data_IF_484774069597
#
_entry.id   IF_484774069597
#
_cell.length_a   1.000
_cell.length_b   1.000
_cell.length_c   1.000
_cell.angle_alpha   90.00
_cell.angle_beta   90.00
_cell.angle_gamma   90.00
#
_symmetry.space_group_name_H-M   'P 1'
#
loop_
_entity.id
_entity.type
_entity.pdbx_description
1 polymer ?
#
# COMPACT_ATOMS: atom_id res chain seq x y z
N UNK A 1 39.44 -19.93 -3.19
CA UNK A 1 39.68 -18.75 -2.96
C UNK A 1 38.65 -17.88 -3.60
N UNK A 2 37.26 -17.77 -3.00
CA UNK A 2 36.03 -17.19 -3.52
C UNK A 2 35.96 -16.34 -3.56
N UNK A 3 36.02 -14.97 -4.08
CA UNK A 3 35.72 -13.12 -4.45
C UNK A 3 34.26 -13.11 -4.22
N UNK A 4 33.99 -12.40 -2.69
CA UNK A 4 33.05 -11.77 -2.66
C UNK A 4 33.00 -10.78 -3.58
N UNK A 5 32.15 -10.13 -4.47
CA UNK A 5 31.69 -8.93 -5.21
C UNK A 5 30.35 -8.80 -4.35
N UNK A 6 30.72 -7.77 -3.80
CA UNK A 6 29.55 -7.08 -3.23
C UNK A 6 29.10 -5.97 -3.80
N UNK A 7 28.05 -5.49 -3.94
CA UNK A 7 26.96 -4.46 -4.85
C UNK A 7 26.00 -4.06 -4.30
N UNK A 8 25.87 -2.78 -4.66
CA UNK A 8 25.02 -1.68 -3.98
C UNK A 8 23.76 -0.67 -3.85
N UNK A 9 23.34 -0.59 -3.38
CA UNK A 9 21.62 0.09 -3.75
C UNK A 9 22.34 1.35 -4.40
N UNK A 10 21.59 1.47 -5.25
CA UNK A 10 21.05 3.37 -6.00
C UNK A 10 20.36 3.64 -4.72
N UNK A 11 20.36 4.53 -3.56
CA UNK A 11 20.00 5.38 -3.30
C UNK A 11 20.34 6.67 -4.12
N UNK A 12 19.15 7.11 -5.24
CA UNK A 12 19.50 8.35 -5.66
C UNK A 12 18.83 9.15 -4.83
N UNK A 13 20.11 9.90 -3.94
CA UNK A 13 20.05 11.49 -3.70
C UNK A 13 20.09 11.93 -4.48
N UNK A 14 19.25 12.15 -5.45
CA UNK A 14 19.04 13.23 -6.47
C UNK A 14 19.12 14.38 -6.06
N UNK A 15 20.59 15.44 -6.22
CA UNK A 15 20.83 16.76 -6.05
C UNK A 15 19.85 17.44 -6.34
N UNK A 16 19.85 18.30 -4.88
CA UNK A 16 18.75 19.59 -4.80
C UNK A 16 18.28 20.08 -5.69
N UNK A 17 17.78 20.00 -6.22
CA UNK A 17 16.59 20.27 -7.80
C UNK A 17 17.70 22.15 -7.55
N UNK A 18 18.50 22.76 -8.33
CA UNK A 18 19.49 23.98 -8.45
C UNK A 18 18.15 24.36 -9.16
N UNK A 19 17.14 25.00 -9.21
CA UNK A 19 16.62 25.78 -10.08
C UNK A 19 16.87 27.07 -11.15
N UNK A 20 17.32 26.43 -11.89
CA UNK A 20 18.03 27.50 -13.19
C UNK A 20 16.36 28.03 -13.74
N UNK A 21 16.59 29.14 -13.77
CA UNK A 21 15.56 30.06 -14.55
C UNK A 21 15.16 29.99 -15.87
N UNK A 22 14.04 29.52 -16.47
CA UNK A 22 13.86 30.08 -18.26
C UNK A 22 13.69 28.55 -18.77
N UNK A 23 12.88 28.43 -18.36
CA UNK A 23 12.27 27.48 -19.60
C UNK A 23 11.27 26.16 -19.06
N UNK A 24 9.93 26.42 -18.68
CA UNK A 24 8.79 25.28 -18.32
C UNK A 24 8.80 24.05 -18.82
N UNK A 25 9.28 22.52 -18.55
CA UNK A 25 8.84 21.05 -18.67
C UNK A 25 10.46 20.69 -18.48
N UNK A 26 10.42 19.94 -18.02
CA UNK A 26 11.39 18.94 -17.54
C UNK A 26 10.55 17.68 -17.90
N UNK A 27 11.14 17.31 -19.31
CA UNK A 27 11.19 15.81 -20.32
C UNK A 27 12.04 14.97 -19.74
N UNK A 28 12.32 14.51 -19.12
CA UNK A 28 12.97 12.94 -19.22
C UNK A 28 12.68 11.99 -20.19
N UNK A 29 13.10 12.45 -20.97
CA UNK A 29 12.98 11.51 -22.45
C UNK A 29 13.81 10.66 -21.81
N UNK A 30 13.08 8.84 -21.98
CA UNK A 30 13.46 7.79 -21.76
C UNK A 30 14.83 7.58 -21.54
N UNK A 31 15.31 6.72 -20.28
CA UNK A 31 16.90 5.98 -20.10
C UNK A 31 16.16 4.85 -20.27
N UNK A 32 15.89 4.56 -21.16
CA UNK A 32 16.25 3.10 -21.62
C UNK A 32 17.72 3.03 -21.82
N UNK A 33 18.25 2.53 -21.43
CA UNK A 33 20.03 2.40 -22.20
C UNK A 33 20.04 1.09 -22.83
N UNK A 34 20.37 1.07 -23.63
CA UNK A 34 20.30 0.02 -24.15
C UNK A 34 21.87 -0.88 -23.63
N UNK A 35 22.69 -0.28 -22.66
CA UNK A 35 23.95 -0.70 -21.86
C UNK A 35 23.64 -1.32 -21.21
N UNK A 36 22.37 -1.56 -20.60
CA UNK A 36 22.30 -2.16 -18.92
C UNK A 36 22.87 -3.53 -18.99
N UNK A 37 23.70 -4.14 -19.04
CA UNK A 37 24.28 -5.00 -20.00
C UNK A 37 25.15 -5.63 -18.22
N UNK A 38 23.95 -6.35 -16.90
CA UNK A 38 24.50 -6.55 -15.71
C UNK A 38 24.33 -5.78 -14.69
N UNK A 39 22.81 -5.62 -14.47
CA UNK A 39 22.41 -5.48 -13.37
C UNK A 39 22.69 -6.32 -11.99
N UNK A 40 23.21 -6.01 -11.05
CA UNK A 40 23.45 -6.85 -10.21
C UNK A 40 22.35 -6.82 -9.06
N UNK A 41 21.42 -8.11 -8.91
CA UNK A 41 20.30 -8.48 -7.88
C UNK A 41 20.46 -8.65 -6.59
N UNK A 42 19.90 -7.81 -5.76
CA UNK A 42 19.99 -8.09 -4.61
C UNK A 42 18.34 -8.81 -4.01
N UNK A 43 18.76 -10.13 -3.63
CA UNK A 43 17.06 -11.23 -3.29
C UNK A 43 17.05 -10.91 -1.68
N UNK A 44 15.83 -10.20 -1.51
CA UNK A 44 15.73 -9.50 -0.18
C UNK A 44 14.89 -11.00 0.34
N UNK A 45 14.09 -11.37 -0.83
CA UNK A 45 13.29 -12.74 0.23
C UNK A 45 13.36 -13.73 -1.11
N UNK A 46 13.78 -15.42 -0.24
CA UNK A 46 14.10 -16.14 -0.85
C UNK A 46 12.87 -16.99 -0.48
N UNK A 47 12.14 -17.65 -2.27
CA UNK A 47 11.14 -18.15 -1.91
C UNK A 47 11.40 -20.47 -1.81
N UNK A 48 12.73 -20.33 -1.10
CA UNK A 48 13.16 -21.64 -0.91
C UNK A 48 11.82 -22.69 -0.05
N UNK A 49 10.46 -22.17 0.57
CA UNK A 49 9.67 -22.42 1.61
C UNK A 49 8.16 -22.70 1.05
N UNK A 50 7.91 -22.14 0.09
CA UNK A 50 6.53 -21.96 -0.68
C UNK A 50 6.03 -20.83 -0.53
N UNK A 51 6.37 -19.32 -0.47
CA UNK A 51 6.60 -18.15 -1.00
C UNK A 51 6.49 -17.05 -0.09
N UNK A 52 6.94 -16.24 0.07
CA UNK A 52 7.25 -14.82 0.57
C UNK A 52 6.72 -13.52 0.23
N UNK A 53 5.70 -12.72 1.13
CA UNK A 53 4.99 -11.69 0.70
C UNK A 53 6.09 -10.80 1.54
N UNK A 54 6.30 -9.48 0.25
CA UNK A 54 7.25 -8.17 0.70
C UNK A 54 6.17 -7.24 1.34
N UNK A 55 6.56 -6.38 2.29
CA UNK A 55 5.82 -5.84 3.17
C UNK A 55 7.08 -4.30 3.24
N UNK A 56 6.33 -3.07 2.49
CA UNK A 56 7.54 -2.02 2.47
C UNK A 56 6.28 -1.42 3.76
N UNK A 57 7.28 -0.41 4.49
CA UNK A 57 6.55 0.67 5.63
C UNK A 57 8.11 0.57 6.39
N UNK A 58 7.62 2.10 7.52
CA UNK A 58 8.67 2.09 8.57
C UNK A 58 8.50 1.48 9.77
N UNK A 59 9.60 0.74 9.83
CA UNK A 59 9.81 -1.03 10.93
C UNK A 59 10.50 -0.20 11.53
N UNK A 60 11.84 0.41 11.77
CA UNK A 60 12.82 0.84 12.55
C UNK A 60 12.67 2.37 13.11
N UNK A 61 11.51 2.95 12.97
CA UNK A 61 11.40 4.33 13.38
C UNK A 61 12.75 5.38 12.41
N UNK A 62 13.34 4.98 11.61
CA UNK A 62 13.89 5.83 11.02
C UNK A 62 13.72 6.75 10.05
N UNK A 63 14.15 7.47 8.83
CA UNK A 63 13.65 7.90 8.24
C UNK A 63 13.14 7.58 7.33
N UNK A 64 13.86 6.13 6.81
CA UNK A 64 13.37 5.31 5.72
C UNK A 64 12.78 4.40 5.54
N UNK A 65 12.42 4.36 4.27
CA UNK A 65 11.14 2.77 4.77
C UNK A 65 12.05 1.83 4.33
N UNK A 66 11.52 0.84 5.43
CA UNK A 66 12.03 -0.80 5.17
C UNK A 66 11.54 -1.63 4.56
N UNK A 67 12.81 -2.85 4.14
CA UNK A 67 11.72 -3.82 3.35
C UNK A 67 11.40 -4.97 4.48
N UNK A 68 10.27 -5.50 4.28
CA UNK A 68 9.95 -6.34 5.73
C UNK A 68 9.54 -8.07 4.54
N UNK A 69 10.65 -9.00 5.04
CA UNK A 69 9.79 -10.11 3.85
C UNK A 69 9.27 -11.39 5.04
N UNK A 70 8.30 -11.75 4.64
CA UNK A 70 7.54 -13.07 5.60
C UNK A 70 7.42 -13.97 4.82
N UNK A 71 7.65 -15.08 5.41
CA UNK A 71 7.63 -16.05 4.75
C UNK A 71 5.76 -16.94 5.04
N UNK A 72 5.28 -17.00 4.21
CA UNK A 72 3.69 -17.64 4.59
C UNK A 72 3.46 -18.75 5.12
N UNK A 73 4.37 -20.07 4.71
CA UNK A 73 4.06 -20.92 5.23
C UNK A 73 4.49 -21.24 7.06
N UNK A 74 5.84 -20.61 6.91
CA UNK A 74 6.87 -20.67 8.26
C UNK A 74 6.43 -19.69 9.12
N UNK A 75 6.07 -18.23 9.28
CA UNK A 75 5.60 -17.05 9.71
C UNK A 75 7.32 -16.55 10.00
N UNK A 76 7.98 -17.03 9.26
CA UNK A 76 9.72 -16.47 9.49
C UNK A 76 9.74 -15.03 8.70
N UNK A 77 10.40 -14.12 9.93
CA UNK A 77 10.23 -12.73 9.26
C UNK A 77 11.77 -12.28 9.58
N UNK A 78 12.30 -11.17 8.42
CA UNK A 78 13.40 -10.66 7.84
C UNK A 78 13.16 -9.39 7.60
N UNK A 79 13.57 -8.51 8.17
CA UNK A 79 13.80 -6.91 8.12
C UNK A 79 15.03 -6.45 7.28
N UNK A 80 15.28 -5.94 6.53
CA UNK A 80 15.68 -5.30 5.95
C UNK A 80 16.07 -3.56 6.42
N UNK A 81 16.95 -3.25 7.23
CA UNK A 81 16.99 -1.98 7.48
C UNK A 81 17.41 -1.48 6.20
N UNK A 82 16.59 -0.52 5.91
CA UNK A 82 17.37 0.50 4.76
C UNK A 82 17.98 1.66 4.56
N UNK A 83 18.38 2.35 6.28
CA UNK A 83 19.38 2.93 6.66
C UNK A 83 20.43 2.62 6.61
N UNK A 84 21.27 1.55 7.42
CA UNK A 84 22.04 1.12 7.55
C UNK A 84 22.29 -0.03 6.42
N UNK A 85 21.77 -0.80 5.88
CA UNK A 85 21.76 -1.84 4.65
C UNK A 85 22.16 -2.95 5.66
N UNK A 86 21.12 -3.11 6.97
CA UNK A 86 21.75 -4.33 7.75
C UNK A 86 20.67 -5.21 7.23
N UNK A 87 20.71 -6.80 7.68
CA UNK A 87 19.71 -7.53 7.54
C UNK A 87 19.80 -8.15 9.05
N UNK A 88 18.13 -8.05 9.84
CA UNK A 88 17.94 -8.17 10.74
C UNK A 88 16.97 -9.38 10.68
N UNK A 89 17.45 -10.40 10.78
CA UNK A 89 16.74 -11.87 11.52
C UNK A 89 16.16 -11.80 12.61
N UNK A 90 14.31 -12.46 12.20
CA UNK A 90 13.69 -11.55 13.94
C UNK A 90 13.63 -12.51 13.86
N UNK A 91 14.21 -13.23 14.99
CA UNK A 91 14.08 -14.63 15.80
C UNK A 91 12.92 -14.97 16.46
N UNK A 92 11.74 -14.74 16.02
CA UNK A 92 10.38 -15.16 16.19
C UNK A 92 9.50 -15.22 14.96
N UNK A 93 8.59 -16.21 14.84
CA UNK A 93 7.11 -16.41 13.78
C UNK A 93 6.56 -15.88 14.96
N UNK A 94 5.48 -15.57 13.13
CA UNK A 94 3.86 -14.95 13.47
C UNK A 94 2.84 -15.02 11.96
N UNK A 95 2.06 -15.18 12.26
CA UNK A 95 1.01 -15.67 10.94
C UNK A 95 1.41 -16.71 9.95
N UNK A 96 1.25 -18.00 10.69
CA UNK A 96 1.74 -18.77 9.93
C UNK A 96 0.60 -19.45 9.12
N UNK A 97 1.53 -20.16 8.60
CA UNK A 97 0.09 -21.38 7.62
C UNK A 97 -0.91 -20.94 6.04
N UNK A 98 -0.06 -19.28 5.90
CA UNK A 98 -0.27 -19.60 4.55
C UNK A 98 -1.49 -18.15 4.86
N UNK A 99 -1.48 -17.52 5.59
CA UNK A 99 -2.04 -16.87 6.74
C UNK A 99 -1.43 -15.25 6.22
N UNK A 100 -2.77 -14.10 5.71
CA UNK A 100 -2.20 -12.82 5.11
C UNK A 100 -1.48 -12.01 6.01
N UNK A 101 -0.69 -11.73 5.77
CA UNK A 101 0.57 -10.58 6.44
C UNK A 101 0.16 -9.13 6.18
N UNK A 102 0.04 -8.54 6.66
CA UNK A 102 -0.42 -6.65 6.48
C UNK A 102 0.22 -5.80 7.39
N UNK A 103 0.55 -4.82 7.29
CA UNK A 103 0.85 -3.58 8.32
C UNK A 103 -0.14 -2.52 8.36
N UNK A 104 0.04 -2.15 9.52
CA UNK A 104 -0.79 -1.08 9.86
C UNK A 104 0.03 0.18 10.92
N UNK A 105 -0.43 1.57 11.45
CA UNK A 105 0.65 1.78 12.74
C UNK A 105 -0.69 1.84 13.67
N UNK A 106 -1.30 1.13 14.52
CA UNK A 106 -2.03 0.78 15.16
C UNK A 106 -2.03 1.92 16.45
N UNK A 107 -0.90 2.34 16.69
CA UNK A 107 -0.29 2.85 17.97
C UNK A 107 -0.12 4.48 18.14
N UNK A 108 0.15 4.42 16.75
CA UNK A 108 0.37 6.20 16.40
C UNK A 108 1.82 6.28 16.36
N UNK A 109 2.77 5.67 16.59
CA UNK A 109 3.77 5.90 16.52
C UNK A 109 4.65 6.39 15.48
N UNK A 110 4.17 6.07 14.09
CA UNK A 110 4.73 6.12 12.87
C UNK A 110 5.12 5.02 12.52
N UNK A 111 5.53 3.85 13.21
CA UNK A 111 6.10 2.91 12.93
C UNK A 111 4.80 1.77 12.42
N UNK A 112 5.17 0.94 11.35
CA UNK A 112 4.54 0.14 11.05
C UNK A 112 4.61 -1.65 12.04
N UNK A 113 3.19 -1.58 12.38
CA UNK A 113 2.81 -2.66 13.21
C UNK A 113 2.37 -4.15 12.13
N UNK A 114 2.60 -5.16 12.33
CA UNK A 114 2.43 -6.34 12.35
C UNK A 114 0.92 -6.75 12.50
N UNK A 115 0.17 -7.34 11.26
CA UNK A 115 -1.21 -7.59 11.36
C UNK A 115 -1.55 -8.98 10.83
N UNK A 116 -1.86 -10.41 10.96
CA UNK A 116 -2.42 -11.46 10.62
C UNK A 116 -3.90 -11.64 10.02
N UNK A 117 -4.07 -11.70 9.40
CA UNK A 117 -5.21 -12.17 9.24
C UNK A 117 -6.02 -13.79 8.56
N UNK A 118 -5.92 -14.55 9.47
CA UNK A 118 -6.05 -16.10 9.93
C UNK A 118 -7.15 -16.36 8.33
N UNK A 119 -7.25 -17.81 8.09
CA UNK A 119 -8.43 -18.06 6.82
C UNK A 119 -9.78 -18.39 7.88
N UNK A 120 -9.67 -17.85 8.96
CA UNK A 120 -11.37 -18.38 9.87
C UNK A 120 -11.76 -16.60 10.18
N UNK A 121 -11.05 -15.54 9.47
CA UNK A 121 -11.22 -14.20 9.68
C UNK A 121 -10.95 -13.52 10.65
N UNK A 122 -10.33 -14.32 11.73
CA UNK A 122 -9.62 -13.52 13.05
C UNK A 122 -8.78 -12.71 12.40
N UNK A 123 -8.16 -11.82 13.24
CA UNK A 123 -7.53 -10.77 13.21
C UNK A 123 -6.31 -10.77 14.22
N UNK A 124 -5.27 -10.82 14.31
CA UNK A 124 -4.38 -10.61 15.22
C UNK A 124 -2.80 -9.97 15.11
N UNK A 125 -2.57 -9.11 15.91
CA UNK A 125 -1.56 -8.51 15.52
C UNK A 125 0.02 -8.22 16.71
N UNK A 126 0.90 -7.44 16.22
CA UNK A 126 1.97 -7.46 16.83
C UNK A 126 2.24 -5.56 16.95
N UNK A 127 2.45 -4.94 17.79
CA UNK A 127 2.94 -3.59 18.36
C UNK A 127 4.18 -3.71 18.37
N UNK A 128 4.76 -2.48 17.34
CA UNK A 128 6.08 -2.42 16.97
C UNK A 128 6.47 -1.03 17.87
N UNK A 129 6.66 -1.92 19.32
CA UNK A 129 7.40 -0.78 20.43
C UNK A 129 8.80 -0.88 20.17
N UNK A 130 9.73 -1.94 19.63
CA UNK A 130 11.13 -1.85 19.82
C UNK A 130 11.97 -1.86 18.11
N UNK A 131 11.57 -0.68 17.53
CA UNK A 131 12.36 -0.66 16.34
C UNK A 131 12.24 -1.54 15.42
N UNK A 132 11.25 -2.80 15.17
CA UNK A 132 10.95 -3.85 14.44
C UNK A 132 11.86 -4.55 14.19
N UNK A 133 12.28 -5.52 15.48
CA UNK A 133 12.26 -6.63 15.81
C UNK A 133 11.12 -7.84 16.32
N UNK A 134 10.33 -6.71 17.10
CA UNK A 134 8.76 -7.08 17.58
C UNK A 134 9.27 -8.38 18.67
N UNK A 135 10.28 -8.51 19.27
CA UNK A 135 10.78 -9.55 20.26
C UNK A 135 10.46 -9.40 21.65
N UNK A 136 9.46 -8.34 22.50
CA UNK A 136 8.65 -8.12 23.50
C UNK A 136 7.58 -7.96 23.00
N UNK A 137 7.09 -7.87 21.97
CA UNK A 137 5.55 -7.64 21.24
C UNK A 137 5.14 -8.85 21.69
N UNK A 138 3.68 -8.61 22.61
CA UNK A 138 2.58 -9.59 22.96
C UNK A 138 1.84 -10.01 21.30
N UNK A 139 1.46 -11.23 21.50
CA UNK A 139 0.45 -11.58 19.68
C UNK A 139 -1.20 -11.19 20.77
N UNK A 140 -1.58 -10.78 20.31
CA UNK A 140 -2.97 -9.96 20.80
C UNK A 140 -4.37 -10.17 19.38
N UNK A 141 -5.13 -10.48 19.94
CA UNK A 141 -6.34 -10.81 19.02
C UNK A 141 -7.50 -9.56 19.02
N UNK A 142 -7.42 -9.17 17.78
CA UNK A 142 -8.77 -8.13 17.86
C UNK A 142 -9.87 -8.68 17.82
N UNK A 143 -10.15 -8.23 19.16
CA UNK A 143 -11.87 -8.81 19.61
C UNK A 143 -12.92 -8.07 19.02
N UNK A 144 -13.24 -8.25 17.75
CA UNK A 144 -14.42 -8.08 17.05
C UNK A 144 -15.31 -8.62 16.98
N UNK A 145 -17.08 -8.46 17.27
CA UNK A 145 -18.09 -9.21 17.02
C UNK A 145 -18.36 -9.80 15.91
N UNK A 146 -17.20 -9.03 14.74
CA UNK A 146 -17.34 -9.63 13.35
C UNK A 146 -16.09 -10.55 12.67
N UNK A 147 -16.34 -10.73 11.48
CA UNK A 147 -14.88 -11.53 10.69
C UNK A 147 -15.17 -10.83 9.49
N UNK A 148 -13.35 -10.82 9.28
CA UNK A 148 -12.91 -10.40 7.80
C UNK A 148 -12.35 -11.41 7.02
N UNK A 149 -13.74 -12.04 6.49
CA UNK A 149 -13.42 -13.21 5.39
C UNK A 149 -13.42 -12.99 3.97
N UNK A 150 -14.22 -11.22 3.35
CA UNK A 150 -13.55 -10.86 1.98
C UNK A 150 -12.51 -9.84 1.64
N UNK A 151 -12.83 -8.81 2.96
CA UNK A 151 -11.62 -7.55 2.56
C UNK A 151 -11.26 -6.94 4.13
N UNK A 152 -10.32 -6.66 4.15
CA UNK A 152 -9.41 -6.01 5.41
C UNK A 152 -8.48 -5.05 5.07
N UNK A 153 -9.16 -3.55 5.46
CA UNK A 153 -8.10 -2.64 4.87
C UNK A 153 -7.96 -2.28 6.16
N UNK A 154 -6.47 -0.79 6.55
CA UNK A 154 -6.47 -0.40 7.36
C UNK A 154 -6.28 1.14 7.33
N UNK A 155 -6.16 2.08 8.24
CA UNK A 155 -6.14 3.74 7.69
C UNK A 155 -6.97 4.56 8.57
N UNK A 156 -6.31 6.07 8.87
CA UNK A 156 -6.90 6.92 9.75
C UNK A 156 -8.24 7.19 9.39
N UNK A 157 -9.10 6.60 9.86
CA UNK A 157 -10.55 6.98 9.61
C UNK A 157 -11.38 8.12 10.32
N UNK A 158 -10.88 8.84 11.45
CA UNK A 158 -10.85 9.24 12.49
C UNK A 158 -9.89 10.83 12.67
N UNK A 159 -9.01 10.63 11.94
CA UNK A 159 -7.89 11.62 11.80
C UNK A 159 -7.15 11.90 13.36
N UNK A 160 -6.51 10.99 14.08
CA UNK A 160 -6.04 10.63 15.02
C UNK A 160 -4.45 9.87 15.32
N UNK A 161 -4.13 10.38 13.31
CA UNK A 161 -2.75 9.71 13.10
C UNK A 161 -2.86 8.16 13.62
N UNK A 162 -3.56 7.06 13.69
CA UNK A 162 -3.60 5.93 14.34
C UNK A 162 -4.62 4.79 12.94
N UNK A 163 -3.52 4.18 12.34
CA UNK A 163 -4.70 3.12 11.28
C UNK A 163 -5.86 2.75 12.19
N UNK A 164 -6.92 3.16 11.63
CA UNK A 164 -8.05 2.19 12.03
C UNK A 164 -8.58 0.51 11.23
N UNK A 165 -9.18 0.22 11.17
CA UNK A 165 -9.63 -1.04 10.65
C UNK A 165 -10.78 -1.16 9.81
N UNK A 166 -11.09 -1.38 8.68
CA UNK A 166 -12.31 -1.33 8.12
C UNK A 166 -12.27 -3.03 7.74
N UNK A 167 -13.18 -3.60 7.26
CA UNK A 167 -13.77 -4.96 7.33
C UNK A 167 -15.16 -5.43 6.42
N UNK A 168 -14.87 -6.33 5.63
CA UNK A 168 -15.70 -6.65 4.87
C UNK A 168 -16.27 -7.97 4.81
N UNK A 169 -17.80 -8.22 5.47
CA UNK A 169 -17.73 -10.05 5.11
C UNK A 169 -18.23 -10.02 3.86
N UNK A 170 -18.21 -11.97 3.78
CA UNK A 170 -18.90 -12.42 2.34
C UNK A 170 -20.50 -11.78 2.08
N UNK A 171 -21.04 -11.55 3.03
CA UNK A 171 -22.76 -10.98 2.67
C UNK A 171 -22.61 -9.18 2.42
N UNK A 172 -20.98 -8.95 2.13
CA UNK A 172 -20.88 -7.52 1.11
C UNK A 172 -20.99 -6.48 2.46
N UNK A 173 -21.39 -7.02 4.35
CA UNK A 173 -21.28 -5.78 5.03
C UNK A 173 -19.83 -5.28 5.64
N UNK A 174 -20.17 -4.04 5.13
CA UNK A 174 -18.79 -3.51 5.50
C UNK A 174 -18.96 -2.83 7.38
N UNK A 175 -17.92 -3.34 8.17
CA UNK A 175 -17.74 -3.23 9.57
C UNK A 175 -16.83 -2.08 9.41
N UNK A 176 -16.26 -0.99 10.62
CA UNK A 176 -15.05 -0.56 11.20
C UNK A 176 -14.93 -0.62 12.46
N UNK A 177 -13.85 -0.27 12.79
CA UNK A 177 -13.55 0.40 14.14
C UNK A 177 -12.43 0.92 14.50
N UNK A 178 -12.58 1.92 15.25
CA UNK A 178 -11.45 2.66 15.87
C UNK A 178 -10.93 2.11 16.68
N UNK A 179 -9.24 2.72 16.03
CA UNK A 179 -8.22 2.56 17.15
C UNK A 179 -8.13 3.50 18.47
N UNK A 180 -7.80 3.06 19.75
CA UNK A 180 -7.65 3.97 20.61
C UNK A 180 -6.42 3.87 21.76
N UNK A 181 -5.88 4.43 22.29
CA UNK A 181 -4.26 4.90 22.41
C UNK A 181 -3.57 3.70 23.56
N UNK A 182 -4.35 3.13 23.89
CA UNK A 182 -3.39 2.46 25.30
C UNK A 182 -3.90 0.76 25.10
N UNK A 183 -5.13 -0.03 24.82
CA UNK A 183 -5.59 -1.07 24.56
C UNK A 183 -5.80 -1.82 23.70
N UNK A 184 -5.56 -1.96 22.32
CA UNK A 184 -5.91 -2.53 21.78
C UNK A 184 -6.69 -3.91 21.60
N UNK A 185 -6.44 -4.56 22.91
CA UNK A 185 -6.83 -6.03 23.34
C UNK A 185 -8.33 -5.56 24.25
N UNK A 186 -8.50 -4.54 24.85
CA UNK A 186 -10.20 -4.31 25.93
C UNK A 186 -10.51 -3.21 25.09
N UNK A 187 -10.56 -2.62 24.34
CA UNK A 187 -11.52 -1.10 23.95
C UNK A 187 -10.75 -0.92 22.57
N UNK A 188 -11.37 -0.41 21.68
CA UNK A 188 -12.54 0.20 21.40
C UNK A 188 -13.38 0.31 20.30
N UNK A 189 -14.04 -0.86 19.57
CA UNK A 189 -15.22 -1.12 18.65
C UNK A 189 -16.22 -0.18 18.67
N UNK A 190 -16.06 1.23 18.72
CA UNK A 190 -16.74 2.30 18.96
C UNK A 190 -17.66 2.42 17.74
N UNK A 191 -19.13 2.23 17.30
CA UNK A 191 -19.70 2.06 16.37
C UNK A 191 -19.33 1.02 15.23
N UNK A 192 -20.38 -0.27 15.47
CA UNK A 192 -20.64 -0.76 14.13
C UNK A 192 -21.71 0.59 12.97
N UNK A 193 -20.99 0.51 12.65
CA UNK A 193 -22.09 1.18 11.45
C UNK A 193 -22.09 -0.19 10.23
N UNK A 194 -23.37 -0.60 10.21
CA UNK A 194 -23.19 -1.69 9.11
C UNK A 194 -23.97 -1.00 7.65
N UNK A 195 -23.04 -0.89 6.48
CA UNK A 195 -23.55 -0.64 5.12
C UNK A 195 -24.15 -1.90 4.57
N UNK A 196 -25.55 -1.51 3.55
CA UNK A 196 -26.69 -2.32 3.29
C UNK A 196 -25.65 -3.27 2.32
N UNK A 197 -26.52 -4.18 2.34
CA UNK A 197 -25.90 -5.30 1.61
C UNK A 197 -25.95 -5.40 -0.15
N UNK A 198 -24.91 -4.36 -0.94
CA UNK A 198 -24.73 -4.31 -2.17
C UNK A 198 -23.84 -2.87 -2.32
N UNK A 199 -23.44 -2.08 -1.63
CA UNK A 199 -22.14 -1.22 -2.17
C UNK A 199 -21.21 -1.74 -2.82
N UNK A 200 -20.60 -2.85 -2.52
CA UNK A 200 -19.56 -3.20 -3.44
C UNK A 200 -19.79 -4.66 -3.06
N UNK A 201 -20.36 -5.28 -3.41
CA UNK A 201 -20.09 -6.89 -3.15
C UNK A 201 -20.80 -7.49 -4.14
N UNK A 202 -20.01 -7.16 -5.64
CA UNK A 202 -19.99 -7.82 -6.98
C UNK A 202 -19.01 -8.88 -7.07
N UNK A 203 -18.86 -10.03 -7.70
CA UNK A 203 -17.92 -10.55 -7.97
C UNK A 203 -16.79 -10.39 -8.11
N UNK A 204 -16.91 -9.03 -9.10
CA UNK A 204 -15.55 -8.61 -9.60
C UNK A 204 -15.09 -7.15 -8.79
N UNK A 205 -16.15 -6.78 -7.83
CA UNK A 205 -15.95 -5.73 -6.87
C UNK A 205 -14.72 -5.38 -5.97
N UNK A 206 -13.68 -4.35 -6.00
CA UNK A 206 -12.58 -3.85 -5.06
C UNK A 206 -13.17 -2.83 -4.41
N UNK A 207 -12.78 -3.06 -3.07
CA UNK A 207 -12.61 -1.38 -2.13
C UNK A 207 -11.60 -0.99 -2.26
N UNK A 208 -11.74 0.11 -2.52
CA UNK A 208 -9.71 0.83 -2.50
C UNK A 208 -10.29 1.58 -1.48
N UNK A 209 -8.92 2.64 -0.59
CA UNK A 209 -8.68 3.61 0.37
C UNK A 209 -7.88 4.86 -0.07
N UNK A 210 -8.70 5.85 0.26
CA UNK A 210 -7.60 7.18 0.32
C UNK A 210 -8.07 8.49 0.78
N UNK A 211 -7.97 9.51 0.71
CA UNK A 211 -8.67 10.62 0.58
C UNK A 211 -9.10 11.36 -0.26
N UNK A 212 -10.50 11.12 -0.17
CA UNK A 212 -10.93 11.71 -1.53
C UNK A 212 -11.25 12.64 -1.87
N UNK A 213 -11.62 13.08 -0.40
CA UNK A 213 -12.24 14.91 -0.15
C UNK A 213 -11.18 15.97 0.14
N UNK A 214 -10.17 15.09 0.83
CA UNK A 214 -8.74 15.58 1.68
C UNK A 214 -8.96 16.44 3.26
N UNK A 215 -9.78 16.09 3.86
CA UNK A 215 -10.06 16.22 5.20
C UNK A 215 -8.87 15.35 6.17
N UNK A 216 -8.13 14.98 5.60
CA UNK A 216 -7.13 14.17 5.93
C UNK A 216 -7.51 12.56 6.64
N UNK A 217 -9.12 12.24 6.18
CA UNK A 217 -9.30 10.78 6.99
C UNK A 217 -9.02 9.82 5.89
N UNK A 218 -9.18 8.48 5.91
CA UNK A 218 -9.31 7.50 4.94
C UNK A 218 -10.68 7.42 4.55
N UNK A 219 -10.76 7.87 3.13
CA UNK A 219 -12.69 7.22 2.79
C UNK A 219 -12.44 5.72 1.97
N UNK A 220 -13.39 5.27 1.17
CA UNK A 220 -13.30 4.19 0.58
C UNK A 220 -14.40 4.22 -0.49
N UNK A 221 -13.53 3.57 -1.93
CA UNK A 221 -13.95 3.55 -2.92
C UNK A 221 -14.28 2.55 -3.67
N UNK A 222 -15.67 2.41 -4.15
CA UNK A 222 -16.16 1.23 -4.92
C UNK A 222 -15.55 1.28 -6.09
N UNK A 223 -14.77 0.35 -6.63
CA UNK A 223 -14.49 -0.17 -8.50
C UNK A 223 -15.51 -0.89 -8.10
N UNK A 224 -16.50 -0.82 -9.42
CA UNK A 224 -17.28 -2.32 -9.36
C UNK A 224 -17.44 -2.56 -11.00
N UNK A 225 -17.41 -3.54 -11.01
CA UNK A 225 -17.64 -4.20 -12.43
C UNK A 225 -16.64 -4.51 -13.31
N UNK A 226 -15.71 -4.35 -12.42
CA UNK A 226 -14.15 -3.89 -13.84
C UNK A 226 -13.61 -2.62 -14.26
N UNK A 227 -14.87 -1.39 -14.51
CA UNK A 227 -15.12 -0.61 -15.18
C UNK A 227 -15.58 0.46 -14.98
N UNK A 228 -16.32 0.55 -13.46
CA UNK A 228 -17.10 1.55 -13.46
C UNK A 228 -16.53 1.76 -11.45
N UNK A 229 -16.59 3.16 -11.46
CA UNK A 229 -16.30 3.56 -9.74
C UNK A 229 -17.85 3.89 -9.66
N UNK A 230 -18.66 3.20 -8.66
CA UNK A 230 -19.81 2.98 -8.31
C UNK A 230 -20.54 4.24 -7.19
N UNK A 231 -19.31 4.11 -6.31
CA UNK A 231 -19.64 5.44 -5.38
C UNK A 231 -18.43 5.69 -3.80
N UNK A 232 -18.44 6.26 -3.55
CA UNK A 232 -17.70 6.79 -2.45
C UNK A 232 -18.52 6.47 -1.03
N UNK A 233 -17.60 5.79 -0.02
CA UNK A 233 -17.99 6.33 1.32
C UNK A 233 -16.97 7.44 1.91
N UNK A 234 -17.35 8.18 2.27
CA UNK A 234 -17.28 9.72 3.02
C UNK A 234 -16.84 9.19 4.33
N UNK A 235 -15.70 9.52 5.57
CA UNK A 235 -15.08 9.39 6.47
C UNK A 235 -15.51 10.32 6.97
N UNK A 236 -16.62 10.66 8.03
CA UNK A 236 -16.99 11.49 8.79
C UNK A 236 -16.00 11.49 10.16
N UNK A 237 -15.28 10.06 10.54
CA UNK A 237 -14.57 10.17 11.41
C UNK A 237 -15.16 9.23 12.50
N UNK A 238 -16.42 9.31 12.38
CA UNK A 238 -17.11 8.46 13.63
C UNK A 238 -18.20 7.93 12.87
N UNK A 239 -18.68 7.48 11.56
CA UNK A 239 -19.66 7.39 10.44
C UNK A 239 -18.79 7.47 9.22
N UNK A 240 -19.21 6.58 8.12
CA UNK A 240 -19.24 6.92 6.42
C UNK A 240 -20.58 7.33 6.59
N UNK A 241 -20.39 8.60 4.96
CA UNK A 241 -21.89 9.08 4.44
C UNK A 241 -21.65 8.61 2.66
N UNK A 242 -22.51 8.30 2.20
CA UNK A 242 -22.35 7.28 0.89
C UNK A 242 -22.83 8.74 -0.39
N UNK A 243 -21.35 8.70 -1.24
CA UNK A 243 -21.35 9.60 -1.94
C UNK A 243 -21.51 8.81 -3.47
N UNK A 244 -23.14 8.82 -3.82
CA UNK A 244 -23.57 8.21 -4.85
C UNK A 244 -22.98 9.14 -6.11
N UNK A 245 -22.11 7.94 -7.03
CA UNK A 245 -21.64 8.31 -8.01
C UNK A 245 -21.51 6.98 -9.27
N UNK A 246 -22.01 7.08 -10.41
CA UNK A 246 -21.52 5.80 -11.29
C UNK A 246 -20.97 6.20 -12.75
N UNK A 247 -19.40 6.24 -12.56
CA UNK A 247 -18.80 6.94 -13.77
C UNK A 247 -17.85 5.41 -14.55
N UNK A 248 -17.96 5.49 -15.79
CA UNK A 248 -17.06 4.63 -16.62
C UNK A 248 -15.87 4.66 -16.38
N UNK A 249 -14.74 4.13 -16.25
CA UNK A 249 -13.55 4.24 -16.28
C UNK A 249 -12.88 4.65 -17.82
N UNK A 250 -13.00 5.34 -18.57
CA UNK A 250 -12.64 5.62 -19.63
C UNK A 250 -11.40 5.55 -20.09
N UNK A 251 -10.06 6.02 -19.09
CA UNK A 251 -9.01 5.85 -19.08
C UNK A 251 -8.48 4.66 -18.71
N UNK A 252 -9.34 4.28 -17.50
CA UNK A 252 -8.46 3.29 -16.49
C UNK A 252 -9.63 1.83 -16.83
N UNK A 253 -10.16 1.68 -18.03
CA UNK A 253 -11.37 0.64 -17.91
C UNK A 253 -10.95 -0.54 -18.96
N UNK A 254 -9.15 -0.86 -18.78
CA UNK A 254 -8.99 -2.31 -19.50
C UNK A 254 -9.08 -2.91 -18.78
N UNK A 255 -9.65 -4.25 -19.47
CA UNK A 255 -10.03 -5.59 -19.19
C UNK A 255 -8.76 -5.95 -18.05
N UNK A 256 -8.84 -6.07 -16.36
CA UNK A 256 -8.04 -6.71 -15.55
C UNK A 256 -7.04 -5.47 -15.65
N UNK A 257 -6.88 -3.97 -15.02
CA UNK A 257 -6.07 -3.35 -14.18
C UNK A 257 -5.71 -3.36 -13.02
N UNK A 258 -5.09 -2.93 -12.67
CA UNK A 258 -4.37 -2.90 -10.72
C UNK A 258 -4.92 -0.88 -10.88
N UNK A 259 -5.46 -1.29 -9.60
CA UNK A 259 -6.25 0.35 -9.45
C UNK A 259 -5.42 0.30 -8.22
N UNK A 260 -4.75 1.50 -8.03
CA UNK A 260 -4.24 2.02 -6.42
C UNK A 260 -4.87 3.56 -5.92
N UNK A 261 -5.11 3.87 -4.80
CA UNK A 261 -6.09 5.40 -4.94
C UNK A 261 -4.85 5.77 -3.96
N UNK A 262 -4.13 6.86 -3.92
CA UNK A 262 -3.29 7.47 -3.00
C UNK A 262 -2.49 8.83 -3.48
N UNK A 263 -2.41 10.32 -2.87
CA UNK A 263 -2.26 11.32 -3.04
C UNK A 263 -0.84 11.25 -3.43
N UNK A 264 -0.43 10.70 -5.34
CA UNK A 264 0.47 10.73 -5.92
C UNK A 264 1.34 12.23 -6.11
N UNK A 265 0.21 13.20 -6.21
CA UNK A 265 0.76 14.88 -7.04
C UNK A 265 1.14 15.67 -6.06
N UNK A 266 0.71 15.36 -4.18
CA UNK A 266 0.74 16.09 -3.19
C UNK A 266 -0.03 17.27 -3.10
N UNK A 267 -1.26 17.04 -3.68
CA UNK A 267 -2.29 18.30 -3.66
C UNK A 267 -3.52 17.95 -2.26
N UNK A 268 -2.99 17.00 -1.78
CA UNK A 268 -3.92 16.90 -0.65
C UNK A 268 -5.56 15.83 -0.61
N UNK A 269 -5.12 15.18 -2.29
CA UNK A 269 -6.61 14.22 -2.58
C UNK A 269 -5.74 13.23 -3.18
N UNK A 270 -6.49 12.05 -2.70
CA UNK A 270 -6.21 10.62 -3.10
C UNK A 270 -6.42 10.56 -4.86
N UNK A 271 -5.99 10.74 -5.71
CA UNK A 271 -5.73 9.99 -6.89
C UNK A 271 -5.64 8.64 -7.35
N UNK A 272 -5.83 8.48 -8.50
CA UNK A 272 -6.35 7.29 -8.98
C UNK A 272 -5.19 6.95 -9.95
N UNK A 273 -4.10 5.75 -9.98
CA UNK A 273 -3.04 5.71 -10.53
C UNK A 273 -3.75 4.09 -10.77
N UNK A 274 -3.62 3.86 -12.16
CA UNK A 274 -4.53 2.42 -13.18
C UNK A 274 -2.91 2.00 -14.00
N UNK A 275 -2.67 0.71 -13.32
CA UNK A 275 -1.59 -0.06 -14.17
C UNK A 275 -2.58 -1.54 -14.95
N UNK A 276 -2.02 -1.64 -15.85
CA UNK A 276 -2.12 -2.92 -16.91
C UNK A 276 -1.56 -4.10 -16.43
N UNK A 277 -2.36 -5.09 -16.09
CA UNK A 277 -2.17 -6.24 -15.97
C UNK A 277 -0.81 -7.01 -17.07
N UNK A 278 -0.99 -6.52 -18.32
CA UNK A 278 -0.33 -7.07 -19.52
C UNK A 278 1.46 -6.80 -18.72
N UNK A 279 2.24 -7.30 -20.19
CA UNK A 279 3.63 -7.17 -19.55
C UNK A 279 4.09 -5.76 -20.27
N UNK A 280 2.93 -4.80 -20.80
CA UNK A 280 3.62 -3.64 -21.46
C UNK A 280 4.17 -2.48 -20.66
N UNK A 281 2.93 -2.76 -19.33
CA UNK A 281 3.85 -2.36 -17.68
C UNK A 281 3.01 -0.76 -17.91
N UNK A 282 1.77 -0.02 -19.37
CA UNK A 282 1.41 1.15 -19.16
C UNK A 282 0.48 1.27 -17.88
N UNK A 283 1.00 2.30 -17.26
CA UNK A 283 0.45 2.89 -16.12
C UNK A 283 0.23 3.89 -16.48
N UNK A 284 -1.51 4.81 -16.06
CA UNK A 284 -2.19 6.05 -16.37
C UNK A 284 -2.06 6.88 -14.64
N UNK A 285 -2.35 7.98 -14.82
CA UNK A 285 -2.82 8.67 -13.29
C UNK A 285 -4.19 9.43 -13.92
N UNK A 286 -4.97 9.46 -13.24
CA UNK A 286 -6.60 10.17 -13.00
C UNK A 286 -6.33 11.13 -11.79
N UNK A 287 -5.88 11.99 -11.59
CA UNK A 287 -5.71 13.19 -10.95
C UNK A 287 -7.72 13.77 -10.32
N UNK A 288 -7.45 13.07 -8.69
CA UNK A 288 -8.80 14.15 -8.44
C UNK A 288 -9.16 15.15 -8.08
N UNK A 289 -9.81 15.68 -7.80
CA UNK A 289 -9.98 17.11 -7.29
C UNK A 289 -11.96 17.03 -6.39
N UNK A 290 -11.03 18.24 -5.45
CA UNK A 290 -12.39 18.51 -3.87
C UNK A 290 -13.82 18.33 -5.23
N UNK A 291 -14.39 17.85 -4.93
CA UNK A 291 -16.11 17.85 -5.15
C UNK A 291 -16.45 17.01 -6.33
N UNK A 292 -15.65 16.61 -6.75
CA UNK A 292 -15.66 15.79 -8.42
C UNK A 292 -15.35 14.90 -8.60
N UNK A 293 -14.58 13.97 -7.42
CA UNK A 293 -14.53 12.44 -7.64
C UNK A 293 -14.34 11.67 -9.19
N UNK A 294 -12.96 12.21 -9.73
CA UNK A 294 -12.32 11.37 -11.13
C UNK A 294 -13.18 11.86 -12.42
N UNK A 295 -14.38 12.94 -12.09
CA UNK A 295 -15.01 13.29 -13.23
C UNK A 295 -14.13 13.69 -14.27
N UNK A 296 -12.82 14.67 -14.12
CA UNK A 296 -11.43 14.83 -15.07
C UNK A 296 -10.89 13.45 -15.64
N UNK A 297 -11.30 12.78 -16.07
CA UNK A 297 -10.46 11.86 -17.11
C UNK A 297 -9.88 12.23 -18.03
N UNK A 298 -8.74 13.53 -17.63
CA UNK A 298 -7.92 13.35 -18.56
C UNK A 298 -6.78 12.74 -18.04
N UNK A 299 -6.21 12.12 -19.14
CA UNK A 299 -5.15 11.45 -19.01
C UNK A 299 -3.93 12.35 -18.65
N UNK A 300 -3.43 12.88 -17.34
CA UNK A 300 -2.80 13.71 -16.95
C UNK A 300 -1.21 13.16 -17.30
N UNK A 301 -0.89 12.00 -17.01
CA UNK A 301 0.11 10.82 -17.23
C UNK A 301 -0.01 10.20 -17.66
N UNK A 302 0.53 9.13 -18.87
CA UNK A 302 0.75 8.08 -19.74
C UNK A 302 1.90 7.68 -19.03
N UNK A 303 2.58 6.42 -18.81
CA UNK A 303 4.03 5.96 -18.84
C UNK A 303 4.09 4.60 -19.24
N UNK A 304 5.19 4.14 -19.21
CA UNK A 304 5.67 2.83 -19.09
C UNK A 304 5.78 2.18 -18.07
N UNK A 305 5.75 1.54 -16.78
CA UNK A 305 6.29 1.57 -15.62
C UNK A 305 6.34 -0.14 -15.19
N UNK A 306 7.09 -0.81 -14.79
CA UNK A 306 7.24 -2.12 -14.41
C UNK A 306 6.69 -3.49 -15.23
N UNK A 307 7.38 -2.70 -16.70
CA UNK A 307 7.52 -3.26 -18.20
C UNK A 307 7.61 -5.21 -17.34
N UNK A 308 7.00 -6.25 -17.67
CA UNK A 308 7.13 -7.78 -17.51
C UNK A 308 7.40 -8.13 -16.31
N UNK A 309 6.68 -7.00 -15.39
CA UNK A 309 5.57 -7.26 -14.13
C UNK A 309 4.66 -7.33 -13.88
N UNK A 310 4.60 -8.56 -13.40
CA UNK A 310 3.34 -8.87 -12.57
C UNK A 310 2.21 -8.43 -12.08
N UNK A 311 0.98 -8.51 -11.87
CA UNK A 311 -0.32 -7.95 -11.39
C UNK A 311 -0.01 -7.30 -10.08
N UNK A 312 0.95 -8.55 -9.06
CA UNK A 312 0.84 -8.32 -7.92
C UNK A 312 2.00 -7.95 -6.35
N UNK A 313 2.28 -6.90 -8.04
CA UNK A 313 3.83 -6.10 -7.36
C UNK A 313 4.04 -5.24 -7.29
N UNK A 314 2.93 -4.03 -7.04
CA UNK A 314 2.99 -2.55 -7.36
C UNK A 314 2.58 -2.16 -6.12
N UNK A 315 3.79 -0.97 -5.53
CA UNK A 315 3.37 -0.49 -4.26
C UNK A 315 3.67 0.95 -4.15
N UNK A 316 2.24 2.14 -3.57
CA UNK A 316 2.74 3.86 -3.85
C UNK A 316 2.98 3.71 -2.49
N UNK A 317 4.31 4.45 -1.69
CA UNK A 317 4.23 5.49 -0.93
C UNK A 317 5.60 6.08 -1.14
N UNK A 318 5.82 7.29 -0.35
CA UNK A 318 6.95 8.35 -0.36
C UNK A 318 8.05 7.60 0.35
N UNK A 319 8.77 6.89 -0.51
CA UNK A 319 10.51 5.99 -0.24
C UNK A 319 11.17 6.65 0.40
N UNK A 320 11.47 8.12 -0.38
CA UNK A 320 12.67 8.80 0.28
C UNK A 320 12.23 9.98 0.94
N UNK A 321 10.82 9.90 1.43
CA UNK A 321 10.81 11.41 2.06
C UNK A 321 10.76 12.58 1.66
N UNK A 322 10.57 13.10 0.26
CA UNK A 322 9.96 14.38 -0.27
C UNK A 322 8.57 14.95 0.00
N UNK A 323 7.99 14.06 0.45
CA UNK A 323 6.74 14.69 0.47
C UNK A 323 5.42 14.07 -0.24
N UNK A 324 6.09 13.12 -1.33
CA UNK A 324 5.37 13.00 -2.62
C UNK A 324 5.73 11.17 -2.10
N UNK A 325 4.52 10.48 -3.01
CA UNK A 325 4.25 9.06 -3.02
C UNK A 325 5.27 8.77 -4.17
N UNK A 326 6.19 7.67 -3.88
CA UNK A 326 6.68 6.69 -4.59
C UNK A 326 6.08 5.67 -5.36
N UNK A 327 6.43 4.84 -6.60
CA UNK A 327 5.97 3.87 -7.02
C UNK A 327 7.22 3.32 -7.53
N UNK A 328 6.65 1.97 -5.94
CA UNK A 328 7.91 0.57 -6.39
C UNK A 328 7.19 -0.65 -7.05
N UNK A 329 8.09 -0.99 -7.93
CA UNK A 329 7.66 -2.46 -8.58
C UNK A 329 8.64 -3.57 -8.22
N UNK A 330 8.04 -4.95 -7.85
CA UNK A 330 8.85 -6.19 -8.24
C UNK A 330 8.64 -6.71 -9.67
N UNK A 331 9.38 -7.11 -9.92
CA UNK A 331 9.17 -8.05 -11.82
C UNK A 331 9.81 -9.37 -11.40
N UNK A 332 8.63 -10.22 -11.74
CA UNK A 332 8.66 -11.89 -12.01
C UNK A 332 9.98 -12.40 -12.55
N UNK A 333 10.69 -11.85 -13.65
CA UNK A 333 11.60 -12.52 -14.11
C UNK A 333 12.92 -11.32 -13.48
N UNK A 334 13.39 -11.92 -13.06
CA UNK A 334 15.00 -11.55 -12.32
C UNK A 334 14.75 -10.33 -10.98
N UNK A 335 14.18 -10.82 -9.97
CA UNK A 335 13.73 -10.02 -9.41
C UNK A 335 15.08 -8.65 -8.39
N UNK A 336 14.46 -8.34 -9.76
CA UNK A 336 15.02 -6.66 -9.57
C UNK A 336 13.94 -5.67 -8.95
N UNK A 337 14.30 -4.79 -8.20
CA UNK A 337 13.26 -4.15 -7.02
C UNK A 337 14.00 -2.48 -7.94
N UNK A 338 12.90 -1.44 -7.47
CA UNK A 338 12.93 0.38 -7.71
C UNK A 338 12.94 1.10 -8.93
N UNK A 339 12.37 1.94 -8.90
CA UNK A 339 12.52 3.00 -9.37
C UNK A 339 11.71 4.66 -8.54
N UNK A 340 12.47 5.01 -7.98
CA UNK A 340 12.29 6.48 -7.52
C UNK A 340 11.65 7.09 -8.56
N UNK A 341 10.30 8.08 -8.49
CA UNK A 341 9.59 8.82 -9.68
C UNK A 341 9.78 10.12 -8.97
N UNK A 342 10.46 11.01 -8.82
CA UNK A 342 9.92 12.48 -8.27
C UNK A 342 8.41 12.99 -9.31
N UNK A 343 7.44 12.78 -8.44
CA UNK A 343 6.51 13.42 -9.50
C UNK A 343 6.30 14.76 -9.13
N UNK A 344 7.32 15.29 -9.86
CA UNK A 344 7.01 16.86 -10.50
C UNK A 344 5.76 16.90 -11.70
N UNK A 345 4.41 16.51 -11.50
CA UNK A 345 3.19 16.71 -12.14
C UNK A 345 2.31 17.71 -12.41
#
# INVERSE_FOLDING_TARGET
MWLIFGVSIFLLKLPSCQTLPMLGSCFVNGIVSPSISRANSVTFCSNADGGSSLLFGRFTGNDFIDIFCHRNSTGGMTLFNMNSIQVLSIARTFCEGGWRLMTADLNGDSNQDLVCLRADGSVSYLLNTDGGTFLTAAEQNINASFTCNKTLIFGDINGDNKDDIVCQNEDGIIHFALTNSSNLATGLFTSQQTFPTSWCNGTMDQIMKGDLNGDGKIDLLCHAERTYLRSALISSGASFEEELFEMELEVCGDENQFLLVRDINGDGYADLVCKSSDLTGTTKIIHNKPGEYFTDQSVRNEFRFCVNGGPTNFYVEDVNRDGFDDLVCQTSIAKRYIFISRCYF
#
